data_IF_524727986130
#
_entry.id   IF_524727986130
#
_cell.length_a   1.000
_cell.length_b   1.000
_cell.length_c   1.000
_cell.angle_alpha   90.00
_cell.angle_beta   90.00
_cell.angle_gamma   90.00
#
_symmetry.space_group_name_H-M   'P 1'
#
loop_
_entity.id
_entity.type
_entity.pdbx_description
1 polymer ?
#
# COMPACT_ATOMS: atom_id res chain seq x y z
N UNK A 1 8.15 -7.90 -10.98
CA UNK A 1 7.07 -8.24 -10.38
C UNK A 1 5.69 -7.84 -11.14
N UNK A 2 4.46 -8.04 -10.88
CA UNK A 2 3.56 -7.40 -11.68
C UNK A 2 2.70 -6.80 -11.21
N UNK A 3 2.83 -6.34 -10.41
CA UNK A 3 2.57 -4.82 -9.77
C UNK A 3 1.07 -5.04 -9.97
N UNK A 4 0.81 -6.14 -9.09
CA UNK A 4 -0.92 -6.15 -9.51
C UNK A 4 -1.45 -6.99 -7.74
N UNK A 5 -2.49 -6.45 -7.33
CA UNK A 5 -2.75 -7.51 -6.18
C UNK A 5 -4.19 -7.74 -6.17
N UNK A 6 -4.48 -8.74 -5.66
CA UNK A 6 -5.74 -9.71 -5.71
C UNK A 6 -6.15 -9.92 -3.75
N UNK A 7 -7.75 -9.87 -3.84
CA UNK A 7 -8.42 -10.19 -2.76
C UNK A 7 -9.39 -11.81 -3.12
N UNK A 8 -9.10 -12.68 -2.33
CA UNK A 8 -9.54 -13.93 -2.29
C UNK A 8 -11.14 -13.72 -1.23
N UNK A 9 -12.09 -14.06 -1.39
CA UNK A 9 -13.16 -14.56 -0.09
C UNK A 9 -13.11 -15.66 0.39
N UNK A 10 -13.46 -15.49 1.85
CA UNK A 10 -13.46 -16.70 2.52
C UNK A 10 -13.58 -18.23 1.97
N UNK A 11 -14.16 -18.40 0.21
CA UNK A 11 -14.95 -19.44 -0.38
C UNK A 11 -13.29 -20.04 -1.53
N UNK A 12 -12.42 -18.75 -1.73
CA UNK A 12 -11.42 -18.66 -2.21
C UNK A 12 -11.72 -18.46 -3.58
N UNK A 13 -12.85 -18.01 -4.06
CA UNK A 13 -13.48 -17.25 -5.00
C UNK A 13 -12.56 -15.83 -5.02
N UNK A 14 -12.20 -14.97 -6.12
CA UNK A 14 -11.90 -13.97 -6.42
C UNK A 14 -12.77 -12.62 -5.80
N UNK A 15 -12.75 -11.67 -5.08
CA UNK A 15 -13.39 -10.79 -4.98
C UNK A 15 -13.05 -9.22 -5.16
N UNK A 16 -12.32 -8.95 -5.13
CA UNK A 16 -11.15 -7.54 -6.00
C UNK A 16 -9.90 -7.96 -6.73
N UNK A 17 -10.07 -6.95 -7.41
CA UNK A 17 -7.94 -6.90 -7.79
C UNK A 17 -8.10 -5.45 -8.23
N UNK A 18 -6.71 -5.16 -8.63
CA UNK A 18 -6.09 -3.75 -9.06
C UNK A 18 -4.74 -3.93 -9.11
N UNK A 19 -4.35 -2.97 -10.57
CA UNK A 19 -3.03 -2.49 -10.13
C UNK A 19 -2.71 -1.71 -9.51
N UNK A 20 -1.39 -1.93 -8.94
CA UNK A 20 -0.89 -1.40 -7.48
C UNK A 20 0.61 -0.38 -7.98
N UNK A 21 0.77 -0.01 -7.40
CA UNK A 21 2.50 0.85 -7.27
C UNK A 21 2.43 0.65 -5.85
N UNK A 22 3.92 -0.33 -5.78
CA UNK A 22 4.54 -0.26 -4.71
C UNK A 22 5.94 0.54 -4.24
N UNK A 23 6.47 -0.11 -3.15
CA UNK A 23 7.73 0.77 -3.18
C UNK A 23 8.72 0.61 -3.72
N UNK A 24 9.92 1.29 -4.45
CA UNK A 24 10.72 1.86 -5.19
C UNK A 24 12.05 0.83 -4.96
N UNK A 25 12.09 0.20 -5.68
CA UNK A 25 13.30 -1.30 -5.59
C UNK A 25 14.67 -0.87 -5.56
N UNK A 26 14.75 0.07 -4.61
CA UNK A 26 16.24 0.62 -4.11
C UNK A 26 17.28 -0.23 -2.52
N UNK A 27 16.28 -1.57 -2.36
CA UNK A 27 16.74 -1.42 -1.46
C UNK A 27 16.34 -1.00 -0.14
N UNK A 28 15.80 0.39 -0.01
CA UNK A 28 15.12 1.10 1.25
C UNK A 28 13.67 1.20 0.92
N UNK A 29 13.55 1.62 0.01
CA UNK A 29 12.15 1.65 -0.22
C UNK A 29 11.28 0.77 -0.37
N UNK A 30 11.77 -0.08 -0.86
CA UNK A 30 10.76 -1.87 -1.31
C UNK A 30 10.19 -2.08 -0.56
N UNK A 31 8.60 -2.70 -1.26
CA UNK A 31 7.41 -3.09 -0.53
C UNK A 31 8.09 -4.65 0.37
N UNK A 32 8.47 -5.11 1.61
CA UNK A 32 9.08 -6.20 1.72
C UNK A 32 7.97 -7.65 1.58
N UNK A 33 8.76 -8.74 0.99
CA UNK A 33 8.15 -9.88 0.70
C UNK A 33 8.09 -10.67 1.96
N UNK A 34 6.90 -11.19 2.21
CA UNK A 34 6.55 -12.11 3.11
C UNK A 34 5.20 -12.34 3.50
N UNK A 35 4.48 -13.21 4.26
CA UNK A 35 3.48 -12.91 4.94
C UNK A 35 3.22 -12.11 6.06
N UNK A 36 2.28 -11.46 5.94
CA UNK A 36 1.46 -10.33 7.12
C UNK A 36 0.36 -10.49 6.93
N UNK A 37 -0.24 -9.95 8.30
CA UNK A 37 -1.82 -9.48 8.52
C UNK A 37 -2.27 -8.07 8.53
N UNK A 38 -3.28 -7.93 8.25
CA UNK A 38 -4.10 -6.03 8.32
C UNK A 38 -3.97 -6.16 9.82
N UNK A 39 -3.69 -5.33 10.11
CA UNK A 39 -3.65 -4.90 11.80
C UNK A 39 -4.37 -3.84 11.68
N UNK A 40 -4.87 -3.45 10.64
CA UNK A 40 -6.07 -1.87 11.31
C UNK A 40 -6.71 -1.62 10.27
N UNK A 41 -7.27 -0.55 10.36
CA UNK A 41 -8.30 0.13 9.65
C UNK A 41 -8.51 1.49 9.83
N UNK A 42 -8.03 2.49 9.12
CA UNK A 42 -8.57 4.00 9.63
C UNK A 42 -9.27 4.57 8.08
N UNK A 43 -10.09 5.68 8.62
CA UNK A 43 -10.14 6.47 7.47
C UNK A 43 -11.11 7.40 7.85
N UNK A 44 -10.81 8.50 7.34
CA UNK A 44 -9.07 8.96 6.96
C UNK A 44 -8.21 8.92 7.55
N UNK A 45 -6.76 8.57 6.94
CA UNK A 45 -5.28 8.81 7.73
C UNK A 45 -4.60 9.68 7.26
N UNK A 46 -3.59 10.16 8.00
CA UNK A 46 -2.70 10.77 7.43
C UNK A 46 -1.12 9.77 7.70
N UNK A 47 -0.52 9.79 6.50
CA UNK A 47 0.77 9.29 6.47
C UNK A 47 2.29 10.07 6.81
N UNK A 48 2.81 9.77 7.57
CA UNK A 48 4.12 10.24 7.95
C UNK A 48 5.16 9.40 7.61
N UNK A 49 6.19 10.48 7.15
CA UNK A 49 7.60 9.57 6.95
C UNK A 49 8.46 9.71 7.91
N UNK A 50 9.33 8.81 7.71
CA UNK A 50 10.64 8.59 8.60
C UNK A 50 11.34 9.76 9.06
N UNK A 51 11.41 10.75 9.99
CA UNK A 51 11.90 12.34 10.76
C UNK A 51 13.30 12.38 9.66
N UNK A 52 13.45 13.22 9.38
CA UNK A 52 15.17 13.49 8.86
C UNK A 52 15.65 14.28 9.54
N UNK A 53 17.28 13.69 10.24
CA UNK A 53 17.69 14.32 11.56
C UNK A 53 18.23 15.69 10.75
N UNK A 54 18.37 16.03 10.12
CA UNK A 54 18.98 17.48 9.20
C UNK A 54 17.77 18.52 9.75
N UNK A 55 16.47 18.02 9.07
CA UNK A 55 15.38 19.00 9.31
C UNK A 55 14.63 18.70 10.26
N UNK A 56 14.57 18.10 11.45
CA UNK A 56 13.66 17.64 12.25
C UNK A 56 12.37 17.42 11.90
N UNK A 57 12.11 17.45 10.31
CA UNK A 57 10.57 16.93 9.49
C UNK A 57 10.68 15.83 9.39
N UNK A 58 9.51 15.31 8.90
CA UNK A 58 8.97 13.84 8.29
C UNK A 58 9.78 14.18 6.95
N UNK A 59 9.80 12.94 6.48
CA UNK A 59 10.73 12.18 5.29
C UNK A 59 8.97 12.80 3.69
N UNK A 60 8.04 12.86 4.58
CA UNK A 60 6.51 12.78 3.49
C UNK A 60 5.55 13.36 4.52
N UNK A 61 4.52 13.97 4.20
CA UNK A 61 3.42 14.13 5.23
C UNK A 61 2.03 13.89 3.82
N UNK A 62 1.05 12.57 4.29
CA UNK A 62 0.29 12.97 3.25
C UNK A 62 -1.29 12.30 3.65
N UNK A 63 -1.93 12.79 3.31
CA UNK A 63 -3.34 12.79 3.69
C UNK A 63 -4.02 11.80 2.50
N UNK A 64 -4.94 10.35 3.23
CA UNK A 64 -5.41 9.35 2.12
C UNK A 64 -7.00 9.00 2.79
N UNK A 65 -7.37 9.02 2.37
CA UNK A 65 -8.91 8.13 2.15
C UNK A 65 -9.24 7.20 3.46
N UNK A 66 -8.05 5.91 2.67
CA UNK A 66 -8.25 5.26 3.69
C UNK A 66 -6.29 4.22 3.94
N UNK A 67 -6.50 3.74 5.17
CA UNK A 67 -5.13 3.04 5.49
C UNK A 67 -5.84 1.43 5.87
N UNK A 68 -4.98 0.67 5.34
CA UNK A 68 -4.90 -0.58 5.57
C UNK A 68 -3.11 -1.29 6.09
N UNK A 69 -2.48 -0.92 7.23
CA UNK A 69 -1.50 -0.84 7.55
C UNK A 69 -1.34 -2.95 7.85
N UNK A 70 0.30 -3.58 7.05
CA UNK A 70 0.28 -4.79 7.42
C UNK A 70 1.45 -4.94 7.85
N UNK A 71 2.39 -4.32 8.33
CA UNK A 71 3.63 -3.88 8.55
C UNK A 71 3.57 -2.95 9.75
N UNK A 72 3.75 -3.12 11.02
CA UNK A 72 3.60 -2.64 12.23
C UNK A 72 2.24 -1.17 11.60
N UNK A 73 2.92 -0.31 11.74
CA UNK A 73 1.88 1.30 11.37
C UNK A 73 2.35 1.95 10.16
N UNK A 74 3.60 1.65 9.60
CA UNK A 74 3.71 2.40 8.06
C UNK A 74 4.65 1.65 7.23
N UNK A 75 3.76 0.30 7.09
CA UNK A 75 3.70 0.25 5.36
C UNK A 75 2.22 -0.39 5.94
N UNK A 76 1.56 -0.19 4.33
CA UNK A 76 0.23 -0.42 4.36
C UNK A 76 -0.47 -0.44 2.98
N UNK A 77 -1.74 -0.75 2.88
CA UNK A 77 -2.59 -0.40 1.53
C UNK A 77 -3.07 0.99 1.89
N UNK A 78 -3.17 2.07 0.59
CA UNK A 78 -3.37 3.40 0.67
C UNK A 78 -4.37 3.76 -0.60
N UNK A 79 -5.31 4.23 -0.63
CA UNK A 79 -5.74 5.38 -1.93
C UNK A 79 -4.32 6.09 -2.17
N UNK A 80 -4.30 6.48 -3.83
CA UNK A 80 -3.19 7.04 -4.42
C UNK A 80 -3.46 8.35 -4.64
N UNK A 81 -4.02 9.21 -4.71
CA UNK A 81 -4.70 10.07 -5.77
C UNK A 81 -3.62 10.94 -6.83
N UNK A 82 -2.38 11.42 -6.43
CA UNK A 82 -1.25 11.82 -7.00
C UNK A 82 -0.56 10.90 -7.96
N UNK A 83 -1.19 9.60 -8.19
CA UNK A 83 -0.55 8.26 -8.90
C UNK A 83 -0.82 8.90 -10.88
N UNK A 84 -0.41 9.14 -11.53
CA UNK A 84 -1.18 9.17 -12.93
C UNK A 84 -1.97 7.97 -13.64
N UNK A 85 -0.87 6.61 -13.02
CA UNK A 85 -1.27 5.37 -13.91
C UNK A 85 -0.73 4.45 -12.78
N UNK A 86 -1.20 3.23 -12.53
CA UNK A 86 -0.76 1.92 -11.88
C UNK A 86 -0.07 0.67 -12.42
N UNK A 87 -0.03 -0.37 -11.97
CA UNK A 87 0.73 -1.27 -12.53
C UNK A 87 2.02 -1.43 -13.62
N UNK A 88 2.58 -2.15 -14.07
CA UNK A 88 3.79 -2.54 -15.03
C UNK A 88 5.01 -2.49 -14.12
N UNK A 89 5.93 -1.16 -15.05
CA UNK A 89 7.33 -0.89 -14.49
C UNK A 89 7.24 0.38 -13.47
N UNK A 90 6.18 0.64 -12.84
CA UNK A 90 6.43 2.64 -12.66
C UNK A 90 6.65 2.45 -11.76
N UNK A 91 6.49 1.61 -10.41
CA UNK A 91 7.38 1.63 -9.07
C UNK A 91 9.03 1.82 -9.42
N UNK A 92 9.51 0.96 -10.64
CA UNK A 92 11.05 1.27 -11.02
C UNK A 92 11.68 2.42 -11.70
N UNK A 93 10.28 3.05 -12.07
CA UNK A 93 10.17 4.28 -13.00
C UNK A 93 10.09 5.49 -12.56
N UNK A 94 10.57 5.54 -10.88
CA UNK A 94 10.31 7.23 -10.43
C UNK A 94 9.41 7.29 -9.69
N UNK A 95 8.25 6.26 -9.51
CA UNK A 95 6.70 6.58 -9.39
C UNK A 95 6.48 5.78 -7.56
N UNK A 96 7.66 4.71 -7.49
CA UNK A 96 7.76 4.16 -6.23
C UNK A 96 7.61 4.85 -5.48
N UNK A 97 6.98 3.99 -4.11
CA UNK A 97 6.42 4.67 -2.86
C UNK A 97 7.71 4.18 -2.35
N UNK A 98 7.82 4.77 -0.99
CA UNK A 98 8.16 4.81 0.45
C UNK A 98 8.14 3.04 1.03
N UNK A 99 7.54 2.25 0.12
CA UNK A 99 7.42 1.06 0.89
C UNK A 99 6.01 0.20 1.00
N UNK A 100 5.05 1.60 1.13
CA UNK A 100 3.09 1.38 1.06
C UNK A 100 2.81 1.08 -0.36
N UNK A 101 1.61 0.82 -0.63
CA UNK A 101 1.09 -0.20 -1.82
C UNK A 101 0.55 0.85 -2.17
N UNK A 102 0.26 1.67 -3.08
CA UNK A 102 -0.42 2.68 -3.56
C UNK A 102 -1.78 1.93 -4.31
N UNK A 103 -3.05 2.38 -4.65
CA UNK A 103 -3.87 2.38 -4.89
C UNK A 103 -4.84 2.97 -5.62
N UNK A 104 -5.73 2.90 -6.97
CA UNK A 104 -6.54 4.05 -7.45
C UNK A 104 -7.61 3.92 -6.36
N UNK A 105 -7.95 5.27 -6.19
CA UNK A 105 -9.09 5.70 -4.93
C UNK A 105 -10.45 4.72 -5.18
N UNK A 106 -10.86 4.58 -5.97
CA UNK A 106 -12.05 3.85 -5.68
C UNK A 106 -11.71 2.31 -5.50
N UNK A 107 -10.50 1.35 -5.92
CA UNK A 107 -10.23 0.40 -5.51
C UNK A 107 -9.89 0.33 -4.20
N UNK A 108 -9.32 1.03 -3.82
CA UNK A 108 -8.60 1.46 -2.03
C UNK A 108 -9.95 1.28 -1.62
N UNK A 109 -11.14 1.99 -1.61
CA UNK A 109 -12.39 2.25 -1.44
C UNK A 109 -13.07 0.90 -0.82
N UNK A 110 -13.03 0.24 -2.27
CA UNK A 110 -13.62 -1.06 -2.13
C UNK A 110 -12.98 -2.20 -1.49
N UNK A 111 -11.93 -2.13 -1.50
CA UNK A 111 -10.53 -3.06 -0.97
C UNK A 111 -11.66 -2.77 0.83
N UNK A 112 -11.59 -1.59 1.22
CA UNK A 112 -11.44 -1.05 2.52
C UNK A 112 -12.41 -1.75 2.85
N UNK A 113 -13.96 -1.62 2.00
CA UNK A 113 -15.38 -2.51 2.75
C UNK A 113 -15.24 -4.01 2.71
N UNK A 114 -14.05 -4.33 2.29
CA UNK A 114 -14.05 -5.72 2.01
C UNK A 114 -13.14 -6.39 2.77
N UNK A 115 -12.54 -5.67 3.20
CA UNK A 115 -10.98 -6.34 4.06
C UNK A 115 -11.35 -6.22 5.48
N UNK A 116 -10.88 -7.25 6.99
CA UNK A 116 -10.74 -6.64 7.85
C UNK A 116 -9.37 -7.14 8.42
N UNK A 117 -9.47 -6.58 9.77
CA UNK A 117 -7.85 -7.01 10.74
C UNK A 117 -8.00 -8.44 10.53
N UNK A 118 -6.77 -8.42 10.89
CA UNK A 118 -6.11 -9.52 10.63
C UNK A 118 -6.92 -10.68 8.99
N UNK A 119 -6.92 -10.30 8.59
CA UNK A 119 -7.01 -11.14 6.85
C UNK A 119 -5.18 -10.68 6.18
N UNK A 120 -5.27 -12.11 6.08
CA UNK A 120 -3.81 -12.25 5.42
C UNK A 120 -3.11 -11.49 4.70
N UNK A 121 -2.09 -10.74 4.50
CA UNK A 121 -1.28 -10.13 3.26
C UNK A 121 -0.50 -11.33 2.74
N UNK A 122 -0.02 -11.60 1.50
CA UNK A 122 1.09 -12.00 1.07
C UNK A 122 2.13 -11.16 -0.18
N UNK A 123 3.07 -10.69 -0.04
CA UNK A 123 3.67 -9.89 -0.78
C UNK A 123 5.10 -11.37 -1.57
N UNK A 124 5.04 -11.13 -2.72
CA UNK A 124 5.47 -11.67 -3.27
C UNK A 124 5.81 -11.06 -4.58
N UNK A 125 7.39 -11.43 -5.74
CA UNK A 125 7.27 -11.33 -6.68
C UNK A 125 6.63 -12.00 -7.89
#
# INVERSE_FOLDING_TARGET
AEQHARFYGDDGSLAWESDIVSGTPDGEHDTPEGVYVINGKESPSKLIGQMEPETGKPEYQTEVRTWMPFVGNYIGLHDADWQPAFGDARYASGFGSHGCVNLPVDKATALYDLIATGDVVVCHW
#
